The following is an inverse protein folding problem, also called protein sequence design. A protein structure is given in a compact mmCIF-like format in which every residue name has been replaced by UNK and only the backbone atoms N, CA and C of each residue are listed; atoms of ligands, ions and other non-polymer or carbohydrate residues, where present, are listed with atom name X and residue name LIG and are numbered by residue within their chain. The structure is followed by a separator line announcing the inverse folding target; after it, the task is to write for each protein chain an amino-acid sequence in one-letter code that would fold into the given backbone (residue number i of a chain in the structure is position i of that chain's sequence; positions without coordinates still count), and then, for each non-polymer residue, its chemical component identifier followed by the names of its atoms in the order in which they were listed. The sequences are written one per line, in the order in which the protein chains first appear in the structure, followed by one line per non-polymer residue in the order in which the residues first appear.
data_IF_121795896110
#
_entry.id   IF_121795896110
#
_cell.length_a   1.000
_cell.length_b   1.000
_cell.length_c   1.000
_cell.angle_alpha   90.00
_cell.angle_beta   90.00
_cell.angle_gamma   90.00
#
_symmetry.space_group_name_H-M   'P 1'
#
loop_
_entity.id
_entity.type
_entity.pdbx_description
1 polymer ?
#
# COMPACT_ATOMS: atom_id res chain seq x y z
N UNK A 1 -8.43 14.06 -0.02
CA UNK A 1 -8.65 13.29 -1.20
C UNK A 1 -10.02 12.63 -1.09
N UNK A 2 -11.05 13.19 -2.17
CA UNK A 2 -12.45 12.22 -1.85
C UNK A 2 -12.17 10.87 -1.36
N UNK A 3 -13.14 10.03 -0.88
CA UNK A 3 -13.46 9.00 -0.20
C UNK A 3 -13.08 7.66 -1.79
N UNK A 4 -12.33 6.76 -1.55
CA UNK A 4 -12.15 5.56 -2.46
C UNK A 4 -13.79 5.21 -2.78
N UNK A 5 -13.48 4.82 -4.09
CA UNK A 5 -15.18 4.18 -5.07
C UNK A 5 -14.75 2.61 -3.86
N UNK A 6 -15.76 2.44 -3.63
CA UNK A 6 -16.30 1.36 -2.91
C UNK A 6 -17.45 0.22 -3.85
N UNK A 7 -17.76 0.87 -4.69
CA UNK A 7 -18.76 0.32 -5.28
C UNK A 7 -17.89 -0.96 -6.40
N UNK A 8 -18.59 -1.65 -6.64
CA UNK A 8 -18.04 -3.41 -7.79
C UNK A 8 -18.34 -2.31 -9.07
N UNK A 9 -17.60 -2.81 -10.05
CA UNK A 9 -17.02 -2.57 -11.07
C UNK A 9 -18.35 -3.11 -12.17
N UNK A 10 -18.55 -2.53 -13.29
CA UNK A 10 -19.80 -3.48 -14.05
C UNK A 10 -19.49 -4.66 -14.45
N UNK A 11 -18.36 -4.96 -14.41
CA UNK A 11 -17.93 -6.60 -15.03
C UNK A 11 -17.46 -7.14 -14.02
N UNK A 12 -17.43 -7.02 -12.48
CA UNK A 12 -16.62 -7.55 -11.72
C UNK A 12 -17.19 -8.96 -11.45
N UNK A 13 -16.88 -9.82 -11.56
CA UNK A 13 -16.95 -11.44 -11.38
C UNK A 13 -17.59 -11.74 -10.00
N UNK A 14 -17.38 -10.98 -8.82
CA UNK A 14 -17.73 -11.51 -7.73
C UNK A 14 -17.67 -10.41 -6.58
N UNK A 15 -18.48 -10.44 -5.46
CA UNK A 15 -18.12 -9.41 -5.03
C UNK A 15 -17.14 -9.60 -3.63
N UNK A 16 -16.33 -8.26 -3.58
CA UNK A 16 -15.09 -8.01 -2.70
C UNK A 16 -15.78 -7.26 -1.20
N UNK A 17 -15.31 -7.68 -0.13
CA UNK A 17 -15.33 -6.78 1.32
C UNK A 17 -14.75 -5.60 0.86
N UNK A 18 -15.71 -4.70 1.73
CA UNK A 18 -15.53 -3.06 1.63
C UNK A 18 -14.94 -2.43 3.26
N UNK A 19 -14.73 -3.39 3.51
CA UNK A 19 -13.68 -3.60 5.47
C UNK A 19 -12.42 -3.16 5.40
N UNK A 20 -11.92 -1.89 5.86
CA UNK A 20 -10.45 -1.54 5.75
C UNK A 20 -10.14 -1.54 7.08
N UNK A 21 -8.20 -1.92 6.78
CA UNK A 21 -7.77 -2.58 8.19
C UNK A 21 -7.04 -1.07 8.70
N UNK A 22 -6.98 -0.91 9.69
CA UNK A 22 -5.99 0.29 9.95
C UNK A 22 -4.91 -0.28 10.35
N UNK A 23 -3.72 0.80 10.17
CA UNK A 23 -2.00 0.01 10.05
C UNK A 23 -1.45 0.70 11.39
N UNK A 24 -0.54 0.49 12.02
CA UNK A 24 0.34 0.42 12.74
C UNK A 24 1.42 2.04 12.89
N UNK A 25 0.78 2.12 11.59
CA UNK A 25 1.60 3.89 11.09
C UNK A 25 0.60 5.41 11.25
N UNK A 26 1.48 6.35 12.36
CA UNK A 26 0.88 6.85 12.50
C UNK A 26 1.28 7.94 11.42
N UNK A 27 0.32 9.29 11.14
CA UNK A 27 -0.39 9.78 10.46
C UNK A 27 0.26 11.37 10.67
N UNK A 28 1.28 12.09 10.24
CA UNK A 28 2.12 13.23 10.38
C UNK A 28 0.83 14.34 9.85
N UNK A 29 -0.25 14.04 9.61
CA UNK A 29 -1.46 15.29 9.29
C UNK A 29 -2.23 15.44 10.27
N UNK A 30 -2.64 14.24 10.92
CA UNK A 30 -3.86 14.36 12.51
C UNK A 30 -3.21 13.83 13.04
N UNK A 31 -3.53 14.12 14.12
CA UNK A 31 -2.78 13.77 15.50
C UNK A 31 -3.72 12.91 16.26
N UNK A 32 -2.66 12.00 16.83
CA UNK A 32 -3.57 10.46 17.38
C UNK A 32 -4.22 9.38 16.64
N UNK A 33 -4.33 9.87 14.77
CA UNK A 33 -4.78 9.12 14.02
C UNK A 33 -3.53 8.06 13.18
N UNK A 34 -3.89 6.55 12.47
CA UNK A 34 -3.58 5.75 12.03
C UNK A 34 -3.79 5.54 10.28
N UNK A 35 -2.79 5.28 9.64
CA UNK A 35 -3.14 5.19 8.33
C UNK A 35 -4.23 4.33 7.69
N UNK A 36 -5.34 4.12 7.22
CA UNK A 36 -5.92 2.78 6.40
C UNK A 36 -5.16 2.29 5.29
N UNK A 37 -5.52 1.26 5.24
CA UNK A 37 -5.24 0.30 3.92
C UNK A 37 -6.75 0.75 3.36
N UNK A 38 -6.51 0.28 2.03
CA UNK A 38 -7.94 0.03 1.16
C UNK A 38 -8.22 -1.24 1.43
N UNK A 39 -9.62 -1.26 1.38
CA UNK A 39 -10.08 -2.47 1.49
C UNK A 39 -10.01 -3.38 -0.23
N UNK A 40 -10.45 -4.20 -0.23
CA UNK A 40 -10.60 -5.49 -1.17
C UNK A 40 -11.25 -4.47 -2.82
N UNK A 41 -12.17 -4.53 -2.18
CA UNK A 41 -13.40 -3.84 -3.92
C UNK A 41 -12.12 -2.65 -3.72
N UNK A 42 -11.63 -1.50 -3.23
CA UNK A 42 -11.15 -0.44 -3.18
C UNK A 42 -9.95 -0.75 -4.39
N UNK A 43 -8.98 -1.90 -3.61
CA UNK A 43 -7.77 -2.36 -4.26
C UNK A 43 -8.27 -2.74 -5.88
N UNK A 44 -9.28 -3.41 -6.01
CA UNK A 44 -9.68 -4.09 -7.00
C UNK A 44 -10.07 -2.99 -8.29
N UNK A 45 -10.47 -1.95 -7.93
CA UNK A 45 -11.00 -0.38 -8.58
C UNK A 45 -9.67 0.08 -8.64
N UNK A 46 -8.52 0.12 -8.30
CA UNK A 46 -7.30 1.08 -8.31
C UNK A 46 -6.52 0.09 -9.13
N UNK A 47 -6.80 -1.06 -9.08
CA UNK A 47 -5.85 -2.27 -10.39
C UNK A 47 -6.62 -1.65 -11.65
N UNK A 48 -7.91 -1.94 -11.70
CA UNK A 48 -8.69 -1.49 -13.28
C UNK A 48 -8.38 0.01 -13.62
N UNK A 49 -8.04 0.86 -12.39
CA UNK A 49 -7.74 2.63 -13.09
C UNK A 49 -6.24 2.33 -13.92
N UNK A 50 -5.26 1.46 -13.31
CA UNK A 50 -3.95 1.39 -13.67
C UNK A 50 -3.75 0.56 -15.07
N UNK A 51 -4.88 -0.08 -15.68
CA UNK A 51 -4.62 -0.73 -16.78
C UNK A 51 -4.95 -2.50 -16.89
N UNK A 52 -5.11 -2.70 -15.76
CA UNK A 52 -4.66 -3.99 -15.16
C UNK A 52 -6.46 -4.52 -15.68
N UNK A 53 -6.29 -5.70 -15.98
CA UNK A 53 -7.40 -6.07 -16.50
C UNK A 53 -7.43 -8.19 -16.22
N UNK A 54 -8.20 -8.26 -15.02
CA UNK A 54 -8.01 -9.67 -15.04
C UNK A 54 -8.89 -10.57 -16.09
N UNK A 55 -7.82 -10.83 -17.16
CA UNK A 55 -8.78 -12.15 -18.19
C UNK A 55 -8.53 -12.92 -17.78
N UNK A 56 -9.42 -14.01 -17.62
CA UNK A 56 -9.60 -15.71 -18.37
C UNK A 56 -8.61 -15.96 -16.95
N UNK A 57 -7.98 -15.60 -16.22
CA UNK A 57 -7.72 -16.49 -14.89
C UNK A 57 -8.58 -15.98 -13.71
N UNK A 58 -8.38 -17.52 -13.34
CA UNK A 58 -9.39 -17.94 -12.25
C UNK A 58 -8.90 -16.81 -10.39
N UNK A 59 -8.97 -15.48 -10.76
CA UNK A 59 -8.75 -14.90 -9.64
C UNK A 59 -10.27 -15.29 -8.76
N UNK A 60 -9.67 -15.95 -7.76
CA UNK A 60 -10.64 -16.24 -6.69
C UNK A 60 -10.55 -15.03 -5.23
N UNK A 61 -12.10 -14.67 -4.52
CA UNK A 61 -12.09 -13.68 -3.54
C UNK A 61 -10.40 -14.24 -2.78
N UNK A 62 -10.52 -15.05 -2.30
CA UNK A 62 -9.38 -15.89 -1.34
C UNK A 62 -7.90 -15.51 -2.10
N UNK A 63 -7.69 -15.16 -3.45
CA UNK A 63 -6.54 -14.80 -3.65
C UNK A 63 -6.45 -13.24 -3.76
N UNK A 64 -7.63 -12.09 -3.30
CA UNK A 64 -7.57 -10.92 -3.72
C UNK A 64 -7.51 -10.68 -2.28
N UNK A 65 -7.71 -11.62 -1.07
CA UNK A 65 -8.00 -11.64 0.47
C UNK A 65 -6.22 -11.70 0.39
N UNK A 66 -5.43 -12.49 -0.42
CA UNK A 66 -4.06 -13.20 0.22
C UNK A 66 -3.24 -12.07 -0.14
N UNK A 67 -3.45 -11.24 -1.25
CA UNK A 67 -2.60 -10.19 -2.09
C UNK A 67 -2.46 -9.02 -1.13
N UNK A 68 -4.01 -8.65 -0.61
CA UNK A 68 -3.85 -7.36 0.25
C UNK A 68 -2.86 -7.65 1.57
N UNK A 69 -3.15 -8.88 2.25
CA UNK A 69 -2.96 -9.27 3.32
C UNK A 69 -1.06 -9.27 2.92
N UNK A 70 -0.38 -9.73 2.17
CA UNK A 70 1.01 -9.54 1.54
C UNK A 70 1.06 -8.12 1.37
N UNK A 71 0.20 -7.60 0.97
CA UNK A 71 0.51 -5.71 0.50
C UNK A 71 0.81 -4.87 2.00
N UNK A 72 -0.43 -5.65 2.98
CA UNK A 72 -0.75 -4.91 4.41
C UNK A 72 0.68 -5.19 4.78
N UNK A 73 1.40 -6.37 5.07
CA UNK A 73 2.28 -6.51 5.93
C UNK A 73 3.99 -6.57 5.12
N UNK A 74 4.18 -5.77 3.93
CA UNK A 74 4.69 -5.49 3.47
C UNK A 74 5.00 -3.85 3.89
N UNK A 75 4.09 -3.10 3.85
CA UNK A 75 4.32 -1.90 4.32
C UNK A 75 4.42 -2.23 5.63
N UNK A 76 3.81 -2.73 6.45
CA UNK A 76 4.41 -2.68 8.08
C UNK A 76 5.20 -2.81 8.44
N UNK A 77 6.07 -4.45 7.64
CA UNK A 77 7.85 -4.42 8.03
C UNK A 77 8.57 -3.16 6.90
N UNK A 78 8.12 -2.34 5.79
CA UNK A 78 9.05 -1.10 5.74
C UNK A 78 8.60 -0.11 6.40
N UNK A 79 7.69 -0.07 7.34
CA UNK A 79 7.72 0.69 8.42
C UNK A 79 8.58 0.70 9.72
N UNK A 80 8.64 -0.65 9.86
CA UNK A 80 9.68 -1.52 11.18
C UNK A 80 10.72 -0.62 10.22
N UNK A 81 11.91 -1.07 9.21
CA UNK A 81 12.35 -0.96 8.68
C UNK A 81 12.94 0.75 8.66
N UNK A 82 11.88 1.37 8.47
CA UNK A 82 11.92 3.15 8.60
C UNK A 82 12.46 3.61 10.02
N UNK A 83 11.80 3.01 10.95
CA UNK A 83 11.67 3.45 12.54
C UNK A 83 13.22 2.55 13.02
N UNK A 84 13.67 1.89 12.11
CA UNK A 84 15.08 1.38 12.45
C UNK A 84 16.25 2.57 12.33
N UNK A 85 15.73 2.85 10.82
CA UNK A 85 16.76 4.20 10.74
C UNK A 85 16.49 6.11 12.03
N UNK A 86 14.83 5.62 11.71
CA UNK A 86 14.81 6.97 12.67
C UNK A 86 15.57 6.63 13.89
N UNK A 87 15.35 5.88 14.42
CA UNK A 87 16.04 5.45 16.02
C UNK A 87 17.69 6.01 16.09
N UNK A 88 18.85 6.35 14.84
CA UNK A 88 19.47 6.77 14.55
C UNK A 88 19.48 7.86 14.68
N UNK A 89 18.58 8.86 14.27
CA UNK A 89 18.21 10.41 14.81
C UNK A 89 17.58 10.45 15.96
N UNK A 90 17.35 9.98 16.92
CA UNK A 90 16.28 9.98 17.92
C UNK A 90 16.01 11.35 18.63
N UNK A 91 17.73 12.00 19.11
CA UNK A 91 17.61 13.30 19.58
C UNK A 91 16.73 14.51 18.60
N UNK A 92 17.08 13.97 17.13
CA UNK A 92 16.39 15.01 16.67
C UNK A 92 14.49 15.00 16.31
N UNK A 93 14.00 13.86 16.40
CA UNK A 93 12.91 13.73 16.42
C UNK A 93 12.22 12.48 17.30
N UNK A 94 11.73 12.30 18.17
CA UNK A 94 11.46 11.13 19.45
C UNK A 94 10.27 10.32 19.25
N UNK A 95 9.39 11.15 17.94
CA UNK A 95 8.67 10.19 17.63
C UNK A 95 8.04 10.63 16.41
N UNK A 96 8.62 9.57 15.24
CA UNK A 96 8.13 9.96 13.85
C UNK A 96 6.98 9.21 13.31
N UNK A 97 6.70 10.07 12.77
CA UNK A 97 5.00 10.00 11.75
C UNK A 97 5.14 9.80 10.35
N UNK A 98 4.74 8.95 9.18
CA UNK A 98 4.54 8.99 8.14
C UNK A 98 3.70 10.36 7.21
N UNK A 99 4.44 10.96 6.68
CA UNK A 99 3.09 12.52 5.88
C UNK A 99 2.89 11.79 4.87
N UNK A 100 3.13 10.98 3.88
CA UNK A 100 2.53 10.61 2.46
C UNK A 100 3.06 9.06 2.42
N UNK A 101 2.28 7.93 1.74
CA UNK A 101 2.42 7.13 0.99
C UNK A 101 2.99 7.78 -0.33
N UNK A 102 4.26 7.55 -1.13
CA UNK A 102 4.72 7.99 -2.37
C UNK A 102 5.38 6.83 -2.98
N UNK A 103 5.18 6.45 -4.39
CA UNK A 103 6.01 5.34 -5.41
C UNK A 103 7.37 6.22 -5.86
N UNK A 104 7.87 5.88 -5.76
CA UNK A 104 9.67 6.39 -6.72
C UNK A 104 9.85 5.28 -7.52
N UNK A 105 9.06 4.86 -8.21
CA UNK A 105 9.28 3.42 -9.12
C UNK A 105 10.31 3.85 -10.39
N UNK A 106 10.29 5.43 -10.51
CA UNK A 106 11.31 5.73 -11.59
C UNK A 106 12.88 6.10 -11.47
N UNK A 107 12.63 6.40 -9.82
CA UNK A 107 13.89 7.22 -9.42
C UNK A 107 14.83 5.70 -8.41
N UNK A 108 15.21 5.25 -9.39
CA UNK A 108 16.66 4.23 -8.98
C UNK A 108 17.50 5.37 -8.14
N UNK A 109 17.84 3.92 -6.96
CA UNK A 109 18.92 4.42 -6.25
C UNK A 109 20.16 4.11 -7.05
N UNK A 110 21.36 4.57 -6.69
CA UNK A 110 22.45 4.30 -7.19
C UNK A 110 22.89 2.65 -7.29
N UNK A 111 22.37 2.09 -5.77
CA UNK A 111 22.41 0.26 -6.73
C UNK A 111 21.41 -0.55 -6.91
N UNK A 112 20.39 0.15 -7.30
CA UNK A 112 19.53 -0.29 -8.22
C UNK A 112 19.77 0.33 -10.14
N UNK A 113 20.27 1.12 -10.21
CA UNK A 113 21.09 1.59 -11.41
C UNK A 113 22.27 0.77 -11.90
N UNK A 114 22.93 0.66 -11.22
CA UNK A 114 24.00 -0.48 -10.83
C UNK A 114 23.62 -1.98 -11.28
N UNK A 115 22.39 -2.32 -10.45
CA UNK A 115 22.06 -3.70 -10.94
C UNK A 115 21.28 -3.48 -12.20
N UNK A 116 20.81 -3.15 -12.55
CA UNK A 116 19.58 -2.70 -14.00
C UNK A 116 20.93 -2.69 -15.22
N UNK A 117 22.03 -2.40 -14.85
CA UNK A 117 22.93 -1.77 -16.04
C UNK A 117 23.14 -3.38 -16.34
N UNK A 118 23.67 -4.50 -15.03
CA UNK A 118 24.62 -5.61 -15.55
C UNK A 118 23.48 -6.93 -15.71
N UNK A 119 22.35 -6.56 -15.94
CA UNK A 119 21.21 -7.47 -16.50
C UNK A 119 20.34 -7.94 -15.03
#
# INVERSE_FOLDING_TARGET
MPPGNQNPAPDQPFALPTDRQVSTIPKATAEGEFWVYPSQQMFWNAMLRKGWRWRDEDIKPKDMEDIIKIHNANNEQAWQEVLKWEALHAEECGMPKLKSFGGKAKNFSPRARIRHWMG
#
